data_IF_809813209582
#
_entry.id   IF_809813209582
#
_cell.length_a   1.000
_cell.length_b   1.000
_cell.length_c   1.000
_cell.angle_alpha   90.00
_cell.angle_beta   90.00
_cell.angle_gamma   90.00
#
_symmetry.space_group_name_H-M   'P 1'
#
loop_
_entity.id
_entity.type
_entity.pdbx_description
1 polymer ?
#
# COMPACT_ATOMS: atom_id res chain seq x y z
N UNK A 1 -5.33 25.84 1.47
CA UNK A 1 -4.07 25.70 1.59
C UNK A 1 -3.49 24.36 1.57
N UNK A 2 -4.60 23.67 2.79
CA UNK A 2 -3.61 22.62 3.03
C UNK A 2 -4.39 20.73 1.78
N UNK A 3 -5.91 21.65 1.72
CA UNK A 3 -6.87 20.99 1.39
C UNK A 3 -6.52 20.67 -0.43
N UNK A 4 -5.59 21.59 -1.11
CA UNK A 4 -5.39 21.42 -2.39
C UNK A 4 -4.35 20.68 -2.43
N UNK A 5 -3.64 20.15 -1.68
CA UNK A 5 -2.28 19.26 -1.67
C UNK A 5 -2.93 18.24 -2.03
N UNK A 6 -1.96 16.93 -2.26
CA UNK A 6 -2.47 15.78 -2.41
C UNK A 6 -1.27 15.05 -2.37
N UNK A 7 -1.42 14.01 -1.70
CA UNK A 7 -0.69 12.83 -1.11
C UNK A 7 -0.90 11.63 -1.50
N UNK A 8 0.01 10.35 -1.83
CA UNK A 8 -0.41 9.16 -2.17
C UNK A 8 0.22 8.08 -0.74
N UNK A 9 -0.06 7.31 -0.45
CA UNK A 9 0.56 6.12 0.41
C UNK A 9 0.74 5.29 -1.31
N UNK A 10 1.45 3.89 -0.96
CA UNK A 10 1.83 3.18 -1.33
C UNK A 10 2.46 1.67 -0.89
N UNK A 11 2.32 0.47 -1.35
CA UNK A 11 2.49 -0.55 -0.37
C UNK A 11 2.53 -1.83 -1.61
N UNK A 12 3.13 -2.64 -1.30
CA UNK A 12 3.06 -4.01 -1.76
C UNK A 12 3.35 -5.55 -1.38
N UNK A 13 2.60 -6.34 -1.60
CA UNK A 13 2.20 -7.54 -1.40
C UNK A 13 3.50 -8.17 -2.56
N UNK A 14 4.46 -9.31 -1.80
CA UNK A 14 5.20 -9.68 -2.83
C UNK A 14 5.36 -11.32 -2.74
N UNK A 15 5.91 -11.99 -3.87
CA UNK A 15 6.08 -13.38 -3.41
C UNK A 15 8.20 -13.89 -2.64
N UNK A 16 8.57 -13.13 -2.20
CA UNK A 16 9.69 -13.03 -1.64
C UNK A 16 10.39 -11.34 -1.37
N UNK A 17 11.47 -11.32 -1.42
CA UNK A 17 12.54 -10.70 -1.10
C UNK A 17 12.63 -10.03 -2.74
N UNK A 18 14.10 -9.11 -2.61
CA UNK A 18 14.48 -8.31 -4.04
C UNK A 18 14.90 -9.62 -5.22
N UNK A 19 14.29 -9.08 -5.77
CA UNK A 19 14.28 -9.86 -7.44
C UNK A 19 12.95 -11.18 -7.61
N UNK A 20 12.02 -10.88 -6.51
CA UNK A 20 10.78 -12.35 -6.64
C UNK A 20 9.85 -10.49 -7.16
N UNK A 21 9.00 -11.41 -7.55
CA UNK A 21 7.35 -10.48 -8.49
C UNK A 21 6.55 -10.06 -7.04
N UNK A 22 5.82 -8.95 -7.57
CA UNK A 22 4.77 -8.30 -6.34
C UNK A 22 3.71 -8.89 -6.90
N UNK A 23 3.00 -9.45 -5.79
CA UNK A 23 1.73 -10.21 -6.58
C UNK A 23 0.13 -9.38 -5.96
N UNK A 24 0.53 -8.15 -5.18
CA UNK A 24 -0.13 -6.87 -5.49
C UNK A 24 0.78 -5.75 -5.23
N UNK A 25 -0.67 -4.78 -5.67
CA UNK A 25 0.03 -3.27 -5.63
C UNK A 25 -0.95 -2.48 -5.36
N UNK A 26 -1.03 -1.58 -4.45
CA UNK A 26 -1.84 -0.94 -3.31
C UNK A 26 -1.45 0.73 -3.60
N UNK A 27 -2.26 1.55 -3.37
CA UNK A 27 -1.60 3.17 -3.34
C UNK A 27 -3.17 3.62 -3.29
N UNK A 28 -3.73 4.59 -2.34
CA UNK A 28 -4.64 5.12 -2.22
C UNK A 28 -3.90 7.03 -2.19
N UNK A 29 -4.78 7.73 -2.52
CA UNK A 29 -4.69 8.93 -2.97
C UNK A 29 -5.52 10.16 -2.07
N UNK A 30 -5.00 10.76 -1.47
CA UNK A 30 -6.20 12.20 -0.87
C UNK A 30 -5.50 13.04 -0.79
N UNK A 31 -6.52 13.88 -0.19
CA UNK A 31 -5.73 15.44 0.53
C UNK A 31 -5.01 15.82 1.01
N UNK A 32 -4.67 16.98 1.51
CA UNK A 32 -3.83 16.98 2.73
C UNK A 32 -4.25 17.10 4.06
N UNK A 33 -5.90 17.53 3.80
CA UNK A 33 -6.63 17.54 5.21
C UNK A 33 -7.40 16.03 5.15
N UNK A 34 -7.23 14.91 4.41
CA UNK A 34 -7.29 13.41 4.67
C UNK A 34 -8.13 13.54 3.84
N UNK A 35 -9.49 13.63 3.00
CA UNK A 35 -10.23 13.52 2.06
C UNK A 35 -9.37 12.47 0.99
N UNK A 36 -10.17 10.99 1.01
CA UNK A 36 -9.68 9.96 0.23
C UNK A 36 -10.31 10.43 -1.23
N UNK A 37 -9.32 10.11 -2.39
CA UNK A 37 -9.84 10.72 -3.36
C UNK A 37 -10.04 9.76 -4.54
N UNK A 38 -8.87 9.00 -4.43
CA UNK A 38 -9.02 7.55 -5.47
C UNK A 38 -8.10 6.18 -5.07
N UNK A 39 -8.20 5.22 -5.62
CA UNK A 39 -7.36 3.99 -4.71
C UNK A 39 -6.84 3.10 -6.04
N UNK A 40 -5.60 2.67 -6.21
CA UNK A 40 -5.19 1.49 -6.91
C UNK A 40 -5.29 0.19 -6.29
N UNK A 41 -5.45 -0.86 -6.88
CA UNK A 41 -5.54 -1.92 -6.08
C UNK A 41 -5.71 -3.10 -7.20
N UNK A 42 -4.35 -3.82 -7.29
CA UNK A 42 -4.32 -4.47 -8.55
C UNK A 42 -3.87 -5.95 -8.32
N UNK A 43 -3.94 -7.26 -8.39
CA UNK A 43 -3.11 -8.26 -8.03
C UNK A 43 -2.46 -9.46 -9.49
N UNK A 44 -1.04 -9.64 -9.30
CA UNK A 44 -0.32 -10.44 -10.05
C UNK A 44 0.05 -11.37 -9.90
N UNK A 45 0.17 -12.60 -10.45
CA UNK A 45 0.60 -13.74 -10.71
C UNK A 45 1.89 -13.30 -10.69
N UNK A 46 2.68 -14.71 -9.63
CA UNK A 46 4.01 -14.40 -10.08
C UNK A 46 4.51 -14.74 -11.26
N UNK A 47 6.33 -14.36 -11.25
CA UNK A 47 6.61 -14.38 -12.78
C UNK A 47 7.30 -16.08 -12.46
N UNK A 48 7.55 -16.54 -11.34
CA UNK A 48 7.71 -17.69 -10.68
C UNK A 48 7.60 -18.28 -9.88
N UNK A 49 7.36 -19.61 -9.26
CA UNK A 49 6.83 -20.53 -8.39
C UNK A 49 6.27 -19.75 -7.07
N UNK A 50 4.76 -19.35 -6.66
CA UNK A 50 4.65 -18.94 -5.05
C UNK A 50 5.10 -19.63 -4.73
N UNK A 51 6.00 -18.98 -3.35
CA UNK A 51 6.56 -19.18 -2.30
C UNK A 51 5.63 -19.16 -1.07
N UNK A 52 5.21 -20.34 -0.66
CA UNK A 52 4.08 -20.83 0.62
C UNK A 52 4.81 -20.16 1.85
N UNK A 53 5.44 -19.24 1.67
CA UNK A 53 6.33 -18.70 2.90
C UNK A 53 5.67 -16.90 2.95
N UNK A 54 5.43 -16.62 1.95
CA UNK A 54 5.08 -15.39 1.50
C UNK A 54 3.13 -15.36 1.46
N UNK A 55 3.29 -16.77 0.62
CA UNK A 55 2.02 -16.97 0.56
C UNK A 55 0.87 -17.38 2.27
N UNK A 56 2.11 -18.13 2.94
CA UNK A 56 1.16 -18.14 4.65
C UNK A 56 0.95 -16.10 5.40
N UNK A 57 1.48 -15.59 4.86
CA UNK A 57 1.96 -14.20 5.55
C UNK A 57 0.59 -13.62 4.91
N UNK A 58 0.24 -13.16 3.65
CA UNK A 58 -0.34 -12.34 2.88
C UNK A 58 -1.46 -12.97 2.20
N UNK A 59 -1.51 -14.15 2.10
CA UNK A 59 -2.48 -15.03 1.76
C UNK A 59 -2.98 -15.44 0.31
N UNK A 60 -2.50 -14.31 -0.31
CA UNK A 60 -2.59 -14.43 -1.76
C UNK A 60 -1.78 -15.76 -2.78
N UNK A 61 -2.90 -16.63 -2.63
CA UNK A 61 -2.31 -17.99 -3.51
C UNK A 61 -2.94 -17.39 -5.06
N UNK A 62 -2.73 -17.94 -5.94
CA UNK A 62 -3.04 -17.98 -7.44
C UNK A 62 -4.09 -18.51 -7.58
N UNK A 63 -5.00 -18.89 -6.81
CA UNK A 63 -6.45 -18.94 -7.07
C UNK A 63 -7.26 -17.50 -6.74
N UNK A 64 -7.17 -17.38 -5.45
CA UNK A 64 -7.40 -15.71 -4.67
C UNK A 64 -6.66 -14.48 -5.79
N UNK A 65 -5.43 -14.61 -5.96
CA UNK A 65 -5.41 -13.78 -7.42
C UNK A 65 -6.37 -13.37 -8.34
N UNK A 66 -6.37 -14.80 -9.00
CA UNK A 66 -6.94 -14.96 -10.37
C UNK A 66 -8.98 -14.35 -9.66
N UNK A 67 -8.99 -14.76 -8.41
CA UNK A 67 -10.43 -13.88 -7.92
C UNK A 67 -10.29 -12.45 -8.20
N UNK A 68 -9.47 -11.95 -7.34
CA UNK A 68 -9.34 -10.19 -7.59
C UNK A 68 -9.37 -9.71 -8.55
N UNK A 69 -8.39 -10.67 -9.92
CA UNK A 69 -8.45 -10.42 -10.90
C UNK A 69 -9.47 -9.68 -11.75
N UNK A 70 -10.96 -10.24 -11.24
CA UNK A 70 -12.17 -10.17 -11.97
C UNK A 70 -12.66 -8.66 -11.88
N UNK A 71 -12.28 -7.96 -11.18
CA UNK A 71 -12.78 -6.59 -11.03
C UNK A 71 -12.22 -5.35 -12.04
N UNK A 72 -10.99 -6.07 -13.41
CA UNK A 72 -10.66 -5.13 -14.16
C UNK A 72 -9.50 -6.40 -14.83
N UNK A 73 -9.50 -6.16 -16.18
CA UNK A 73 -8.83 -6.33 -17.12
C UNK A 73 -7.58 -5.92 -17.06
N UNK A 74 -6.06 -6.54 -16.95
CA UNK A 74 -4.91 -5.62 -16.88
C UNK A 74 -3.78 -6.89 -17.03
N UNK A 75 -2.65 -6.62 -17.21
CA UNK A 75 -1.54 -7.30 -17.59
C UNK A 75 -1.39 -8.38 -16.68
N UNK A 76 -0.60 -9.92 -16.51
CA UNK A 76 -0.75 -11.00 -15.66
C UNK A 76 -0.19 -10.61 -14.63
N UNK A 77 1.03 -9.96 -15.13
CA UNK A 77 2.46 -10.08 -14.39
C UNK A 77 2.40 -8.59 -13.69
N UNK A 78 3.01 -8.02 -12.76
CA UNK A 78 3.35 -6.47 -12.17
C UNK A 78 4.01 -5.96 -13.64
N UNK A 79 5.09 -6.71 -13.77
CA UNK A 79 6.43 -5.86 -15.03
C UNK A 79 5.20 -6.01 -16.20
N UNK A 80 4.28 -6.28 -16.16
CA UNK A 80 3.26 -6.12 -17.86
C UNK A 80 2.36 -4.66 -17.28
N UNK A 81 2.28 -4.14 -16.35
CA UNK A 81 1.58 -3.32 -15.49
C UNK A 81 1.62 -2.24 -15.07
N UNK A 82 2.86 -2.34 -14.81
CA UNK A 82 3.67 -0.83 -13.49
C UNK A 82 3.08 0.44 -14.13
N UNK A 83 2.96 0.46 -15.59
CA UNK A 83 2.76 1.61 -16.28
C UNK A 83 1.71 2.47 -15.88
N UNK A 84 0.50 0.99 -15.35
CA UNK A 84 -0.86 1.45 -15.13
C UNK A 84 -0.52 2.64 -13.44
N UNK A 85 -0.08 1.92 -12.53
CA UNK A 85 0.23 2.73 -11.52
C UNK A 85 1.40 3.76 -11.67
N UNK A 86 1.74 4.09 -12.74
CA UNK A 86 2.74 5.02 -12.97
C UNK A 86 1.36 5.93 -13.43
N UNK A 87 0.70 5.62 -14.35
CA UNK A 87 -0.05 6.62 -15.24
C UNK A 87 -1.29 6.99 -13.54
N UNK A 88 -1.56 6.04 -12.74
CA UNK A 88 -2.44 6.82 -11.92
C UNK A 88 -2.01 7.53 -10.38
N UNK A 89 -0.37 7.49 -9.82
CA UNK A 89 0.29 8.40 -9.64
C UNK A 89 0.27 9.99 -10.83
N UNK A 90 0.58 9.65 -11.67
CA UNK A 90 0.77 11.12 -12.69
C UNK A 90 -0.95 12.15 -12.59
N UNK A 91 -1.85 10.64 -13.09
CA UNK A 91 -3.20 11.92 -13.15
C UNK A 91 -3.64 12.63 -11.63
N UNK A 92 -3.47 11.85 -10.76
CA UNK A 92 -3.37 12.96 -9.55
C UNK A 92 -2.61 13.72 -8.93
N UNK A 93 -1.23 13.60 -9.51
CA UNK A 93 0.18 14.44 -9.46
C UNK A 93 -0.10 14.82 -7.95
N UNK A 94 0.36 13.74 -6.90
CA UNK A 94 0.83 13.69 -5.77
C UNK A 94 2.16 14.24 -5.14
N UNK A 95 2.25 15.77 -4.09
CA UNK A 95 3.28 15.89 -4.08
C UNK A 95 4.56 15.26 -3.11
N UNK A 96 3.71 14.03 -2.43
CA UNK A 96 4.59 13.12 -2.60
C UNK A 96 4.11 11.76 -2.27
N UNK A 97 4.81 10.55 -2.23
CA UNK A 97 4.46 9.31 -2.09
C UNK A 97 5.30 8.66 -0.83
N UNK A 98 4.10 8.19 0.16
CA UNK A 98 4.57 7.43 1.27
C UNK A 98 4.45 6.23 1.38
N UNK A 99 5.43 5.60 1.59
CA UNK A 99 5.78 3.70 2.33
C UNK A 99 6.37 3.59 3.19
N UNK A 100 5.79 2.33 4.10
CA UNK A 100 6.33 1.98 4.79
C UNK A 100 7.68 1.11 4.77
N UNK A 101 9.01 1.63 4.95
CA UNK A 101 10.00 0.55 4.68
C UNK A 101 10.67 0.76 2.93
N UNK A 102 10.62 2.03 2.64
CA UNK A 102 10.82 2.33 0.98
C UNK A 102 12.06 1.80 0.10
N UNK A 103 12.99 1.22 0.81
CA UNK A 103 14.32 0.51 -0.28
C UNK A 103 13.33 -0.64 -0.09
N UNK A 104 12.59 -1.49 0.56
CA UNK A 104 12.09 -2.71 0.01
C UNK A 104 11.06 -2.55 -1.48
N UNK A 105 9.83 -1.44 -1.35
CA UNK A 105 8.93 -0.89 -1.96
C UNK A 105 9.34 -0.56 -3.39
N UNK A 106 10.51 0.55 -3.43
CA UNK A 106 11.04 0.35 -4.56
C UNK A 106 11.90 -0.14 -4.84
N UNK A 107 12.30 -1.35 -4.61
CA UNK A 107 13.24 -2.59 -5.08
C UNK A 107 12.57 -3.45 -6.50
N UNK A 108 11.44 -2.98 -6.13
CA UNK A 108 10.21 -3.92 -6.91
C UNK A 108 9.66 -3.09 -8.52
N UNK A 109 10.20 -1.77 -8.34
CA UNK A 109 9.70 -0.76 -9.06
C UNK A 109 10.46 -0.61 -10.22
N UNK A 110 10.44 -0.84 -11.51
CA UNK A 110 11.32 -0.42 -12.58
C UNK A 110 11.95 1.10 -12.22
N UNK A 111 12.92 1.36 -12.67
CA UNK A 111 13.12 2.94 -12.19
C UNK A 111 12.77 4.02 -13.14
N UNK A 112 12.09 3.92 -14.16
CA UNK A 112 11.26 4.84 -14.77
C UNK A 112 10.05 5.32 -13.49
N UNK A 113 9.48 4.36 -12.90
CA UNK A 113 8.44 4.42 -12.15
C UNK A 113 9.16 4.99 -10.91
N UNK A 114 10.19 5.21 -10.02
CA UNK A 114 10.71 5.50 -9.07
C UNK A 114 11.20 7.07 -9.58
N UNK A 115 11.90 7.07 -10.93
CA UNK A 115 12.40 8.43 -11.16
C UNK A 115 11.24 9.53 -11.42
N UNK A 116 12.06 11.01 -10.89
CA UNK A 116 10.76 11.77 -11.13
C UNK A 116 9.63 12.19 -9.49
N UNK A 117 9.73 10.61 -8.81
CA UNK A 117 8.68 11.39 -7.73
C UNK A 117 9.95 11.30 -6.72
N UNK A 118 8.87 11.77 -5.36
CA UNK A 118 9.17 12.43 -4.57
C UNK A 118 8.34 11.37 -3.35
N UNK A 119 9.45 10.95 -2.39
CA UNK A 119 8.69 9.39 -1.32
C UNK A 119 9.31 10.20 0.15
N UNK A 120 8.34 9.75 0.99
CA UNK A 120 8.63 9.81 2.17
C UNK A 120 8.88 8.16 2.91
N UNK A 121 9.51 8.13 3.82
CA UNK A 121 9.82 6.74 4.42
C UNK A 121 9.15 6.61 5.79
N UNK A 122 7.78 5.80 5.93
CA UNK A 122 7.53 6.37 6.86
C UNK A 122 7.71 5.94 8.50
N UNK A 123 8.93 4.46 7.84
CA UNK A 123 9.55 3.90 8.87
C UNK A 123 10.60 4.19 9.62
N UNK A 124 11.36 5.32 8.32
CA UNK A 124 12.16 6.25 9.07
C UNK A 124 12.36 7.57 9.26
N UNK A 125 11.23 8.20 9.28
CA UNK A 125 10.62 9.53 9.43
C UNK A 125 10.26 9.55 11.35
N UNK A 126 9.09 8.20 11.01
CA UNK A 126 8.59 8.15 12.32
C UNK A 126 9.51 7.41 13.71
N UNK A 127 11.10 7.32 13.15
CA UNK A 127 11.96 6.45 14.23
C UNK A 127 12.03 7.37 15.86
N UNK A 128 12.11 8.84 15.29
CA UNK A 128 11.86 9.73 16.55
C UNK A 128 11.05 10.24 17.30
N UNK A 129 10.19 10.00 16.37
CA UNK A 129 9.02 9.79 17.30
C UNK A 129 8.12 8.84 18.11
N UNK A 130 8.24 7.51 17.18
CA UNK A 130 8.00 6.42 18.39
C UNK A 130 9.19 5.90 19.45
N UNK A 131 10.15 6.34 19.11
CA UNK A 131 11.07 6.27 20.36
C UNK A 131 11.13 4.94 20.98
N UNK A 132 11.58 3.44 20.13
CA UNK A 132 11.37 2.57 20.04
C UNK A 132 12.39 1.91 20.95
N UNK A 133 12.54 1.06 22.17
CA UNK A 133 13.89 0.96 21.96
C UNK A 133 14.43 -0.10 21.29
N UNK A 134 15.99 0.35 20.66
CA UNK A 134 16.83 -0.43 19.90
C UNK A 134 17.33 -1.38 20.67
N UNK A 135 17.68 -2.96 19.94
CA UNK A 135 18.85 -3.62 20.62
C UNK A 135 20.32 -3.07 20.53
N UNK A 136 21.25 -3.03 21.49
CA UNK A 136 21.90 -2.47 21.61
C UNK A 136 22.97 -3.08 20.81
N UNK A 137 22.94 -4.52 19.78
CA UNK A 137 23.62 -4.82 18.88
C UNK A 137 23.37 -4.60 17.39
N UNK A 138 22.24 -3.76 17.41
CA UNK A 138 21.76 -2.62 15.91
C UNK A 138 22.30 -1.63 15.54
N UNK A 139 23.09 -1.10 17.08
CA UNK A 139 23.96 -0.04 17.06
C UNK A 139 22.93 1.79 17.16
N UNK A 140 21.64 1.33 17.36
CA UNK A 140 20.71 2.56 16.79
C UNK A 140 19.83 2.78 18.44
N UNK A 141 20.06 3.84 18.71
CA UNK A 141 19.23 4.25 20.68
C UNK A 141 18.14 4.06 20.16
N UNK A 142 17.14 3.86 18.68
CA UNK A 142 16.16 3.34 18.29
C UNK A 142 15.71 2.07 17.25
N UNK A 143 14.63 1.42 17.79
CA UNK A 143 14.42 0.51 16.55
C UNK A 143 13.82 1.50 15.31
N UNK A 144 13.69 0.84 14.02
CA UNK A 144 12.39 1.28 13.36
C UNK A 144 11.57 0.82 13.51
N UNK A 145 10.11 1.39 13.27
CA UNK A 145 9.04 0.97 14.17
C UNK A 145 8.41 0.08 12.66
N UNK A 146 7.64 -1.29 12.92
CA UNK A 146 6.72 -1.83 12.45
C UNK A 146 5.96 -0.60 12.15
N UNK A 147 4.97 -1.27 11.21
CA UNK A 147 3.63 -0.26 10.78
C UNK A 147 2.61 -0.17 11.62
N UNK A 148 2.18 -1.34 12.38
CA UNK A 148 1.07 -1.22 13.87
C UNK A 148 2.21 -0.62 14.86
N UNK A 149 3.09 -1.14 15.32
CA UNK A 149 3.86 -0.43 16.43
C UNK A 149 3.62 1.52 16.29
N UNK A 150 4.43 2.08 14.92
CA UNK A 150 3.60 3.61 14.43
C UNK A 150 2.34 4.04 14.17
N UNK A 151 1.67 2.83 14.02
CA UNK A 151 0.11 3.42 13.95
C UNK A 151 -0.06 3.14 15.13
N UNK A 152 -0.43 2.46 16.23
CA UNK A 152 -0.93 2.73 17.92
C UNK A 152 -0.05 4.12 18.29
N UNK A 153 1.32 4.12 17.98
CA UNK A 153 1.98 5.46 18.41
C UNK A 153 1.11 6.74 17.99
N UNK A 154 1.49 7.30 16.41
CA UNK A 154 0.52 7.66 16.16
C UNK A 154 -0.94 8.08 16.40
N UNK A 155 -1.83 7.03 16.13
CA UNK A 155 -3.29 7.43 16.51
C UNK A 155 -3.56 7.35 17.87
N UNK A 156 -2.80 6.37 18.80
CA UNK A 156 -2.69 7.51 20.39
C UNK A 156 -2.60 8.63 20.72
N UNK A 157 -1.15 9.03 19.71
CA UNK A 157 -0.59 10.44 20.03
C UNK A 157 -1.47 12.01 19.60
N UNK A 158 -1.93 11.42 18.54
CA UNK A 158 -2.46 12.51 17.37
C UNK A 158 -3.90 12.59 16.99
N UNK A 159 -5.08 13.34 17.31
CA UNK A 159 -5.80 12.63 16.99
C UNK A 159 -6.23 12.96 15.16
N UNK A 160 -7.28 12.29 14.61
CA UNK A 160 -7.32 12.30 13.23
C UNK A 160 -7.81 13.81 12.88
N UNK A 161 -8.18 14.32 11.26
CA UNK A 161 -9.23 15.20 10.99
C UNK A 161 -10.22 14.48 11.03
N UNK A 162 -11.48 15.52 10.61
CA UNK A 162 -12.71 14.98 10.42
C UNK A 162 -12.60 13.69 9.03
N UNK A 163 -12.49 14.30 8.27
CA UNK A 163 -12.41 13.86 7.34
C UNK A 163 -11.09 11.86 7.22
N UNK A 164 -10.47 12.58 8.45
CA UNK A 164 -9.74 10.54 8.40
C UNK A 164 -10.67 10.07 9.28
N UNK A 165 -11.16 10.52 10.24
CA UNK A 165 -12.18 9.74 11.57
C UNK A 165 -13.10 9.53 10.52
N UNK A 166 -13.87 9.87 9.49
CA UNK A 166 -15.13 9.50 8.72
C UNK A 166 -14.40 8.02 8.13
N UNK A 167 -13.52 8.34 7.53
CA UNK A 167 -12.97 7.35 6.59
C UNK A 167 -12.64 6.18 7.33
N UNK A 168 -11.91 6.16 8.76
CA UNK A 168 -11.80 4.85 9.79
C UNK A 168 -12.82 4.68 10.52
N UNK A 169 -14.14 5.47 10.62
CA UNK A 169 -15.13 4.59 11.07
C UNK A 169 -15.66 4.13 9.59
N UNK A 170 -16.06 4.36 8.50
CA UNK A 170 -16.46 3.85 7.51
C UNK A 170 -15.78 2.33 6.87
N UNK A 171 -14.39 2.46 7.03
CA UNK A 171 -13.86 1.13 6.80
C UNK A 171 -13.63 0.11 7.68
N UNK A 172 -13.86 0.65 9.03
CA UNK A 172 -13.41 -0.13 10.32
C UNK A 172 -12.18 -0.97 10.61
N UNK A 173 -12.08 -2.12 10.99
CA UNK A 173 -10.60 -2.72 11.35
C UNK A 173 -9.99 -3.13 10.48
N UNK A 174 -8.67 -2.87 10.67
CA UNK A 174 -7.57 -3.17 9.37
C UNK A 174 -7.47 -4.94 9.20
N UNK A 175 -7.22 -5.12 7.71
CA UNK A 175 -7.10 -6.24 7.55
C UNK A 175 -5.79 -6.75 7.90
N UNK A 176 -5.06 -7.72 8.49
CA UNK A 176 -3.81 -8.07 8.42
C UNK A 176 -2.98 -8.27 6.96
N UNK A 177 -1.91 -7.93 6.70
CA UNK A 177 -1.14 -8.40 5.71
C UNK A 177 -1.79 -8.33 4.25
N UNK A 178 -2.71 -7.43 3.91
CA UNK A 178 -3.57 -6.76 2.62
C UNK A 178 -2.75 -5.65 2.28
N UNK A 179 -2.16 -5.53 1.47
CA UNK A 179 -1.26 -4.17 1.12
C UNK A 179 -2.36 -2.79 0.97
N UNK A 180 -3.56 -3.12 0.71
CA UNK A 180 -4.99 -2.08 0.48
C UNK A 180 -4.98 -1.16 2.06
N UNK A 181 -5.20 -2.62 3.02
CA UNK A 181 -5.30 -2.17 4.56
C UNK A 181 -4.22 -1.56 5.40
N UNK A 182 -3.28 -2.11 4.61
CA UNK A 182 -1.81 -1.52 4.87
C UNK A 182 -0.99 -0.15 4.07
N UNK A 183 -1.71 0.43 3.75
CA UNK A 183 -2.47 1.58 2.52
C UNK A 183 -2.63 2.59 3.64
N UNK A 184 -4.24 1.90 4.16
CA UNK A 184 -5.16 2.43 4.76
C UNK A 184 -4.44 2.69 6.35
N UNK A 185 -4.20 1.81 6.79
CA UNK A 185 -2.83 2.22 8.31
C UNK A 185 -2.01 3.71 8.43
N UNK A 186 -1.11 3.64 6.75
CA UNK A 186 -0.26 4.07 6.56
C UNK A 186 -0.89 5.33 6.11
N UNK A 187 -1.62 5.45 5.49
CA UNK A 187 -2.39 6.95 5.68
C UNK A 187 -3.14 7.39 6.56
N UNK A 188 -3.96 6.52 7.70
CA UNK A 188 -4.14 7.50 8.97
C UNK A 188 -2.98 7.59 9.61
N UNK A 189 -1.96 7.26 9.70
CA UNK A 189 -0.79 7.56 10.33
C UNK A 189 -0.13 9.10 9.45
N UNK A 190 -0.52 9.11 8.24
CA UNK A 190 0.46 10.36 7.68
C UNK A 190 -0.58 11.34 7.68
N UNK A 191 -1.60 11.14 7.87
CA UNK A 191 -2.61 11.99 7.79
C UNK A 191 -2.60 13.12 8.72
N UNK A 192 -2.49 12.31 10.05
CA UNK A 192 -2.01 13.22 11.73
C UNK A 192 -0.71 13.47 11.56
N UNK A 193 0.41 12.99 10.80
CA UNK A 193 1.65 13.69 10.92
C UNK A 193 1.48 14.75 9.85
N UNK A 194 1.06 14.91 9.15
CA UNK A 194 1.22 15.94 8.31
C UNK A 194 0.18 17.14 8.92
N UNK A 195 -0.85 17.01 9.51
CA UNK A 195 -1.66 17.78 10.30
C UNK A 195 -1.01 18.79 11.37
N UNK A 196 -0.46 17.59 12.37
CA UNK A 196 -0.37 18.27 13.52
C UNK A 196 1.54 18.67 13.49
N UNK A 197 2.30 18.07 12.80
CA UNK A 197 3.75 17.88 12.69
C UNK A 197 4.41 18.09 11.86
N UNK A 198 3.82 18.86 10.49
CA UNK A 198 4.49 18.87 9.23
C UNK A 198 5.74 18.53 8.80
N UNK A 199 6.81 19.31 9.91
CA UNK A 199 8.43 19.52 9.85
C UNK A 199 8.84 17.93 9.61
N UNK A 200 8.06 16.95 10.10
CA UNK A 200 8.63 15.39 10.54
C UNK A 200 8.70 15.23 9.03
N UNK A 201 8.02 15.93 8.12
CA UNK A 201 7.73 14.82 6.82
C UNK A 201 8.58 15.93 5.57
N UNK A 202 9.69 14.95 5.32
CA UNK A 202 10.62 15.41 4.46
C UNK A 202 10.63 14.27 2.82
N UNK A 203 9.66 14.67 2.54
CA UNK A 203 9.66 14.15 0.87
C UNK A 203 11.33 14.07 -0.10
N UNK A 204 11.70 13.04 -0.55
CA UNK A 204 12.85 13.27 -1.03
C UNK A 204 12.88 12.27 -2.00
N UNK A 205 13.92 12.83 -3.10
CA UNK A 205 14.20 11.54 -4.56
C UNK A 205 14.70 9.92 -3.84
N UNK A 206 14.14 9.04 -4.17
CA UNK A 206 14.82 8.38 -3.70
C UNK A 206 15.08 7.46 -5.38
N UNK A 207 16.80 6.07 -5.01
CA UNK A 207 16.68 4.93 -6.28
C UNK A 207 17.21 3.86 -5.51
N UNK A 208 16.57 2.68 -5.67
CA UNK A 208 17.26 1.30 -4.98
C UNK A 208 17.16 0.72 -6.68
N UNK A 209 18.61 -0.78 -6.72
CA UNK A 209 18.67 -0.94 -8.18
C UNK A 209 17.40 -2.35 -8.05
N UNK A 210 16.72 -1.94 -9.21
CA UNK A 210 15.68 -2.52 -9.61
C UNK A 210 16.31 -4.40 -10.31
N UNK A 211 15.78 -5.34 -9.74
CA UNK A 211 16.42 -6.77 -10.69
C UNK A 211 15.04 -7.58 -10.86
N UNK A 212 14.79 -7.85 -12.18
CA UNK A 212 13.49 -8.59 -12.42
C UNK A 212 13.28 -10.17 -11.91
N UNK A 213 12.56 -10.58 -11.55
CA UNK A 213 12.59 -12.04 -11.18
C UNK A 213 12.82 -12.79 -12.53
N UNK A 214 13.01 -14.00 -11.86
CA UNK A 214 13.44 -15.05 -12.82
C UNK A 214 12.49 -15.68 -12.92
N UNK A 215 11.55 -15.43 -15.03
CA UNK A 215 10.30 -16.61 -15.17
C UNK A 215 10.23 -18.13 -14.88
N UNK A 216 9.85 -18.24 -14.53
CA UNK A 216 9.45 -20.25 -13.94
C UNK A 216 8.42 -20.15 -14.09
N UNK A 217 7.57 -20.70 -15.23
CA UNK A 217 6.08 -21.13 -15.43
C UNK A 217 5.90 -22.19 -14.88
N UNK A 218 4.54 -21.68 -14.00
CA UNK A 218 3.48 -22.87 -13.31
C UNK A 218 2.27 -23.17 -13.56
N UNK A 219 1.32 -24.02 -13.21
CA UNK A 219 0.22 -24.04 -13.65
C UNK A 219 -0.69 -22.83 -12.91
N UNK A 220 -1.26 -22.39 -13.77
CA UNK A 220 -2.86 -21.22 -12.64
C UNK A 220 -3.82 -22.49 -12.19
N UNK A 221 -4.11 -22.21 -11.12
CA UNK A 221 -5.35 -22.89 -10.55
C UNK A 221 -6.80 -21.95 -11.31
N UNK A 222 -8.14 -22.08 -11.09
CA UNK A 222 -9.18 -21.65 -11.41
C UNK A 222 -9.06 -20.55 -10.29
N UNK A 223 -9.87 -19.21 -10.96
CA UNK A 223 -10.29 -18.67 -9.60
C UNK A 223 -10.69 -19.11 -8.34
N UNK A 224 -10.53 -18.49 -7.21
CA UNK A 224 -10.99 -19.14 -5.81
C UNK A 224 -11.40 -18.16 -5.20
N UNK A 225 -12.73 -17.83 -5.16
CA UNK A 225 -13.65 -17.04 -4.26
C UNK A 225 -14.01 -17.60 -2.62
N UNK A 226 -13.34 -17.61 -2.00
CA UNK A 226 -13.86 -17.75 -0.87
C UNK A 226 -13.80 -16.53 0.42
N UNK A 227 -14.05 -17.20 1.69
CA UNK A 227 -14.11 -15.86 3.12
C UNK A 227 -13.55 -15.11 2.35
N UNK A 228 -11.71 -15.32 2.50
CA UNK A 228 -10.46 -14.26 2.91
C UNK A 228 -10.62 -13.44 1.66
N UNK A 229 -11.29 -14.12 0.12
CA UNK A 229 -11.24 -13.13 -1.07
C UNK A 229 -12.82 -12.31 -0.87
N UNK A 230 -13.99 -12.60 -0.03
CA UNK A 230 -15.21 -11.75 0.04
C UNK A 230 -14.56 -10.66 0.97
N UNK A 231 -13.83 -11.01 2.24
CA UNK A 231 -13.91 -9.87 3.20
C UNK A 231 -12.73 -8.57 2.77
N UNK A 232 -12.04 -9.03 1.62
CA UNK A 232 -11.06 -8.15 1.41
C UNK A 232 -11.87 -7.15 -0.07
N UNK A 233 -12.20 -7.82 -0.94
CA UNK A 233 -13.61 -6.94 -1.41
C UNK A 233 -14.72 -6.12 -1.33
N UNK A 234 -15.15 -6.87 0.21
CA UNK A 234 -15.49 -5.83 0.66
C UNK A 234 -14.88 -4.57 1.84
N UNK A 235 -13.80 -4.70 1.85
CA UNK A 235 -13.18 -3.84 2.37
C UNK A 235 -12.95 -2.92 1.40
N UNK A 236 -12.29 -3.30 -0.09
CA UNK A 236 -11.71 -2.47 -1.04
C UNK A 236 -13.17 -1.77 -1.61
N UNK A 237 -14.43 -1.86 -1.23
CA UNK A 237 -15.92 -1.72 -1.54
C UNK A 237 -16.02 -0.70 -0.69
N UNK A 238 -15.84 -0.46 0.74
CA UNK A 238 -15.96 0.66 1.74
C UNK A 238 -14.81 1.44 1.24
N UNK A 239 -13.75 1.21 0.63
CA UNK A 239 -12.98 2.34 0.41
C UNK A 239 -13.01 3.12 -0.82
N UNK A 240 -13.99 2.58 -1.54
CA UNK A 240 -14.52 3.26 -2.75
C UNK A 240 -15.73 4.19 -2.52
N UNK A 241 -16.08 3.35 -1.59
CA UNK A 241 -17.79 4.04 -0.67
C UNK A 241 -16.69 5.28 -0.58
N UNK A 242 -15.99 5.40 0.33
CA UNK A 242 -15.07 6.69 0.94
C UNK A 242 -14.23 7.24 -0.21
N UNK A 243 -14.10 7.00 -1.20
CA UNK A 243 -13.85 7.74 -2.66
C UNK A 243 -14.89 8.38 -3.14
N UNK A 244 -16.48 8.04 -2.78
CA UNK A 244 -17.23 8.63 -3.91
C UNK A 244 -17.14 7.93 -5.46
N UNK A 245 -16.82 6.63 -5.44
CA UNK A 245 -16.76 5.86 -6.61
C UNK A 245 -17.32 4.83 -6.35
N UNK A 246 -18.81 4.99 -6.49
CA UNK A 246 -20.21 4.33 -6.76
C UNK A 246 -19.90 3.04 -7.73
N UNK A 247 -19.66 3.04 -8.63
CA UNK A 247 -20.15 2.44 -9.76
C UNK A 247 -18.67 1.17 -8.92
N UNK A 248 -17.28 1.46 -8.60
CA UNK A 248 -17.02 1.01 -8.23
C UNK A 248 -17.02 -0.39 -7.28
N UNK A 249 -17.84 0.17 -6.17
CA UNK A 249 -18.38 0.04 -4.69
C UNK A 249 -19.12 -0.98 -5.17
N UNK A 250 -19.94 -1.03 -5.90
CA UNK A 250 -21.29 -1.83 -6.66
C UNK A 250 -20.50 -3.19 -7.42
N UNK A 251 -19.28 -2.86 -8.04
CA UNK A 251 -18.84 -4.10 -8.52
C UNK A 251 -18.00 -5.02 -7.86
N UNK A 252 -17.31 -4.00 -6.69
CA UNK A 252 -16.52 -5.01 -5.68
C UNK A 252 -17.32 -5.55 -4.85
N UNK A 253 -18.36 -5.39 -4.69
CA UNK A 253 -19.44 -6.07 -4.31
C UNK A 253 -19.90 -7.24 -4.64
N UNK A 254 -20.32 -6.86 -6.01
CA UNK A 254 -21.06 -7.91 -6.83
C UNK A 254 -19.84 -9.40 -7.10
N UNK A 255 -18.26 -8.42 -6.39
CA UNK A 255 -17.35 -9.86 -6.44
C UNK A 255 -16.83 -9.99 -5.36
N UNK A 256 -17.26 -9.93 -3.96
CA UNK A 256 -17.20 -10.34 -2.83
C UNK A 256 -18.45 -11.67 -2.44
#
# INVERSE_FOLDING_TARGET
MASDRRFAVFDLETNGFRAASAVSASSIVFTGDGRILDFFNRFYYSEERPDPRTESVHGLTPGRIGHFRREEEYGPHFLEDWTSLAAFWDGWNPEGIVVHNLSFDISFLPPEAVRGRKWWCSMRGLTEFCRIPGSPERGGRWKWPKLGEASARVKGGISPTGATEDAEELLGPPLAHFGLSDCFELYGIFSRVWNAQPDQVSFRAASTPFMPPRRQPYPLPAPLGDRFTSERLAYAARLAAASGCREREERLLGLA
#
